data_IF_007578178793
#
_entry.id   IF_007578178793
#
_cell.length_a   1.000
_cell.length_b   1.000
_cell.length_c   1.000
_cell.angle_alpha   90.00
_cell.angle_beta   90.00
_cell.angle_gamma   90.00
#
_symmetry.space_group_name_H-M   'P 1'
#
loop_
_entity.id
_entity.type
_entity.pdbx_description
1 polymer ?
#
# COMPACT_ATOMS: atom_id res chain seq x y z
N UNK A 1 5.94 11.03 -10.25
CA UNK A 1 4.95 11.49 -10.52
C UNK A 1 4.45 12.42 -11.80
N UNK A 2 3.15 11.80 -11.69
CA UNK A 2 2.23 12.11 -12.83
C UNK A 2 1.74 13.00 -13.07
N UNK A 3 1.90 14.26 -13.49
CA UNK A 3 1.23 15.30 -13.19
C UNK A 3 -0.37 15.92 -13.73
N UNK A 4 -0.49 15.10 -14.44
CA UNK A 4 -1.61 14.59 -15.43
C UNK A 4 -2.92 13.92 -14.90
N UNK A 5 -2.22 12.70 -13.79
CA UNK A 5 -3.15 12.14 -12.88
C UNK A 5 -3.37 13.18 -12.01
N UNK A 6 -2.44 14.27 -11.37
CA UNK A 6 -2.85 15.35 -9.91
C UNK A 6 -4.27 16.20 -10.58
N UNK A 7 -4.12 16.39 -11.73
CA UNK A 7 -4.61 17.30 -12.58
C UNK A 7 -6.59 16.53 -12.46
N UNK A 8 -6.21 15.45 -13.25
CA UNK A 8 -7.49 14.52 -13.46
C UNK A 8 -8.19 14.11 -11.59
N UNK A 9 -7.27 14.10 -11.02
CA UNK A 9 -7.79 13.66 -9.73
C UNK A 9 -8.22 15.25 -8.75
N UNK A 10 -7.97 16.86 -9.52
CA UNK A 10 -8.19 17.99 -8.75
C UNK A 10 -6.95 17.98 -7.48
N UNK A 11 -6.25 17.11 -7.50
CA UNK A 11 -5.34 17.22 -6.49
C UNK A 11 -4.09 17.81 -6.35
N UNK A 12 -3.11 18.14 -4.85
CA UNK A 12 -1.89 18.41 -5.01
C UNK A 12 -1.11 18.31 -3.53
N UNK A 13 0.08 17.91 -3.78
CA UNK A 13 0.61 17.66 -2.14
C UNK A 13 -0.06 18.58 -1.48
N UNK A 14 -0.12 20.06 -1.86
CA UNK A 14 -0.90 21.01 -0.64
C UNK A 14 -2.27 20.97 -0.34
N UNK A 15 -2.93 19.89 -0.69
CA UNK A 15 -4.09 19.89 -0.97
C UNK A 15 -4.69 18.22 -0.41
N UNK A 16 -3.57 17.70 -0.13
CA UNK A 16 -4.09 16.21 0.19
C UNK A 16 -5.34 16.23 1.25
N UNK A 17 -6.34 15.36 0.37
CA UNK A 17 -7.42 15.26 1.45
C UNK A 17 -7.30 13.99 2.32
N UNK A 18 -8.05 13.80 3.66
CA UNK A 18 -8.03 13.35 4.87
C UNK A 18 -9.09 12.44 5.14
N UNK A 19 -8.58 11.23 5.34
CA UNK A 19 -9.93 9.90 6.11
C UNK A 19 -10.10 9.33 4.59
N UNK A 20 -9.46 9.15 3.46
CA UNK A 20 -9.36 8.51 2.30
C UNK A 20 -8.86 7.28 2.07
N UNK A 21 -9.36 6.53 2.17
CA UNK A 21 -9.32 4.73 0.96
C UNK A 21 -9.00 5.03 -0.45
N UNK A 22 -8.12 4.90 -0.88
CA UNK A 22 -8.02 4.92 -2.53
C UNK A 22 -7.95 3.81 -2.62
N UNK A 23 -7.78 2.86 -3.61
CA UNK A 23 -8.19 1.37 -4.22
C UNK A 23 -7.43 1.66 -5.50
N UNK A 24 -6.17 1.01 -5.77
CA UNK A 24 -5.84 0.68 -7.09
C UNK A 24 -5.90 -0.69 -7.61
N UNK A 25 -6.32 -0.77 -9.04
CA UNK A 25 -6.52 -2.14 -9.59
C UNK A 25 -5.76 -2.31 -10.54
N UNK A 26 -5.04 -3.43 -10.82
CA UNK A 26 -4.54 -3.64 -12.53
C UNK A 26 -5.24 -5.20 -12.64
N UNK A 27 -5.23 -5.35 -13.85
CA UNK A 27 -5.81 -6.33 -14.84
C UNK A 27 -4.96 -5.91 -16.52
N UNK A 28 -4.24 -6.75 -16.32
CA UNK A 28 -3.98 -7.67 -17.49
C UNK A 28 -2.58 -6.25 -18.19
N UNK A 29 -2.58 -5.53 -17.27
CA UNK A 29 -1.39 -4.30 -16.97
C UNK A 29 -0.45 -4.49 -15.86
N UNK A 30 0.81 -3.47 -15.52
CA UNK A 30 1.47 -3.13 -14.21
C UNK A 30 0.70 -1.83 -14.27
N UNK A 31 0.12 -1.76 -12.46
CA UNK A 31 -0.35 -0.43 -12.04
C UNK A 31 0.61 -0.11 -10.96
N UNK A 32 1.94 -0.61 -10.74
CA UNK A 32 2.96 -0.48 -10.15
C UNK A 32 2.92 1.22 -9.93
N UNK A 33 3.23 1.48 -11.06
CA UNK A 33 3.41 3.10 -11.74
C UNK A 33 2.67 4.07 -10.36
N UNK A 34 1.40 3.55 -9.65
CA UNK A 34 -0.24 4.24 -9.49
C UNK A 34 0.78 4.40 -8.01
N UNK A 35 1.30 3.10 -7.62
CA UNK A 35 2.11 3.50 -6.36
C UNK A 35 3.08 3.76 -6.11
N UNK A 36 4.11 4.10 -6.93
CA UNK A 36 4.85 4.86 -7.47
C UNK A 36 4.63 6.66 -7.05
N UNK A 37 3.86 7.00 -8.28
CA UNK A 37 2.86 8.51 -8.30
C UNK A 37 2.38 8.86 -6.60
N UNK A 38 1.61 7.83 -5.58
CA UNK A 38 1.29 7.88 -4.71
C UNK A 38 2.05 8.31 -3.59
N UNK A 39 3.03 7.29 -3.61
CA UNK A 39 4.72 7.35 -2.54
C UNK A 39 5.40 8.67 -2.89
N UNK A 40 5.78 8.42 -4.11
CA UNK A 40 6.33 9.90 -4.54
C UNK A 40 5.06 11.46 -3.88
N UNK A 41 4.06 11.53 -4.17
CA UNK A 41 3.41 12.43 -3.90
C UNK A 41 2.49 12.75 -1.98
N UNK A 42 2.70 11.56 -1.52
CA UNK A 42 2.57 11.93 0.26
C UNK A 42 3.53 12.31 0.76
N UNK A 43 5.22 11.40 0.27
CA UNK A 43 6.27 12.30 0.44
C UNK A 43 6.42 13.69 0.60
N UNK A 44 6.18 14.41 -0.86
CA UNK A 44 6.39 16.04 -1.07
C UNK A 44 5.45 16.76 -0.43
N UNK A 45 4.38 16.01 0.17
CA UNK A 45 3.27 16.52 0.60
C UNK A 45 3.51 16.54 2.41
N UNK A 46 4.31 16.48 2.49
CA UNK A 46 5.47 16.47 3.93
C UNK A 46 4.10 14.95 4.93
N UNK A 47 3.83 14.31 4.47
CA UNK A 47 2.90 13.07 5.26
C UNK A 47 4.25 12.00 6.01
N UNK A 48 3.87 11.28 7.10
CA UNK A 48 4.24 10.67 7.11
C UNK A 48 3.64 9.32 6.70
N UNK A 49 4.34 8.32 5.89
CA UNK A 49 4.04 7.37 5.27
C UNK A 49 4.84 5.48 5.56
N UNK A 50 3.79 4.89 6.23
CA UNK A 50 4.14 3.38 6.65
C UNK A 50 3.82 2.67 5.09
N UNK A 51 4.96 2.50 4.43
CA UNK A 51 4.96 1.56 3.48
C UNK A 51 5.07 0.25 3.41
N UNK A 52 3.85 -0.63 3.10
CA UNK A 52 4.27 -2.27 3.08
C UNK A 52 3.93 -2.61 1.82
N UNK A 53 5.75 -2.83 1.41
CA UNK A 53 6.05 -3.28 0.46
C UNK A 53 5.64 -4.65 0.06
N UNK A 54 5.00 -5.18 -0.25
CA UNK A 54 4.60 -6.70 0.04
C UNK A 54 5.82 -7.39 -1.58
N UNK A 55 5.61 -6.98 -2.74
CA UNK A 55 6.35 -7.05 -3.60
C UNK A 55 7.70 -6.56 -3.89
N UNK A 56 8.16 -5.47 -4.00
CA UNK A 56 9.53 -4.66 -4.63
C UNK A 56 9.79 -4.21 -3.31
N UNK A 57 11.46 -4.51 -3.04
CA UNK A 57 12.78 -4.09 -2.55
C UNK A 57 12.76 -2.81 -2.19
N UNK A 58 12.82 -2.35 -1.30
CA UNK A 58 13.46 -0.75 -1.27
C UNK A 58 14.63 -0.31 -1.99
N UNK A 59 15.56 -1.20 -2.63
CA UNK A 59 16.17 -0.76 -3.34
C UNK A 59 15.26 -0.40 -4.86
N UNK A 60 14.50 -0.61 -5.47
CA UNK A 60 13.45 -0.73 -6.54
C UNK A 60 12.91 0.71 -6.29
N UNK A 61 12.05 0.23 -5.34
CA UNK A 61 11.21 2.08 -4.91
C UNK A 61 12.06 3.21 -4.74
N UNK A 62 13.50 2.86 -4.57
CA UNK A 62 14.38 4.06 -4.16
C UNK A 62 15.07 4.68 -5.23
N UNK A 63 15.02 3.86 -6.22
CA UNK A 63 15.71 4.28 -7.61
C UNK A 63 14.72 4.88 -8.54
N UNK A 64 13.16 4.35 -8.65
CA UNK A 64 12.20 5.08 -9.21
C UNK A 64 11.92 6.35 -8.24
N UNK A 65 11.62 6.62 -7.07
CA UNK A 65 11.54 7.64 -6.28
C UNK A 65 12.32 8.52 -6.56
N UNK A 66 13.93 8.02 -6.83
CA UNK A 66 14.78 9.43 -7.28
C UNK A 66 14.75 10.32 -8.62
N UNK A 67 14.23 9.50 -9.24
CA UNK A 67 13.68 9.78 -10.67
C UNK A 67 12.21 10.40 -10.72
N UNK A 68 11.29 10.72 -9.88
CA UNK A 68 10.33 11.11 -9.44
C UNK A 68 10.63 12.35 -8.36
N UNK A 69 11.80 12.79 -7.96
CA UNK A 69 12.59 13.58 -7.43
C UNK A 69 12.44 13.71 -5.66
N UNK A 70 12.09 12.42 -5.04
CA UNK A 70 12.59 11.75 -3.91
C UNK A 70 13.31 11.06 -3.25
N UNK A 71 13.80 11.19 -2.28
CA UNK A 71 14.51 10.44 -1.58
C UNK A 71 14.08 9.25 -0.46
N UNK A 72 14.07 8.38 -0.75
CA UNK A 72 13.53 7.12 0.35
C UNK A 72 14.54 6.93 1.66
N UNK A 73 15.75 7.02 1.18
CA UNK A 73 16.99 6.90 2.34
C UNK A 73 16.80 7.78 2.87
N UNK A 74 16.71 9.08 2.82
CA UNK A 74 16.49 10.34 2.86
C UNK A 74 15.23 10.43 4.02
N UNK A 75 13.92 10.17 3.38
CA UNK A 75 12.70 10.11 4.22
C UNK A 75 12.69 9.21 5.15
N UNK A 76 13.52 7.94 5.05
CA UNK A 76 13.73 7.32 6.10
C UNK A 76 13.94 7.29 7.25
N UNK A 77 15.96 8.39 7.06
CA UNK A 77 16.68 8.29 7.93
C UNK A 77 15.76 10.26 8.97
N UNK A 78 14.77 10.41 8.38
CA UNK A 78 14.15 11.68 9.05
C UNK A 78 13.15 11.08 9.42
N UNK A 79 12.91 10.00 9.67
CA UNK A 79 11.86 9.02 10.29
C UNK A 79 9.96 9.47 9.37
N UNK A 80 10.35 10.07 8.34
CA UNK A 80 8.97 10.74 7.48
C UNK A 80 8.03 8.98 6.76
N UNK A 81 9.07 8.28 6.70
CA UNK A 81 9.26 7.16 5.84
C UNK A 81 9.45 5.96 6.93
N UNK A 82 8.54 5.03 7.16
CA UNK A 82 8.54 3.25 7.97
C UNK A 82 8.63 2.56 6.32
N UNK A 83 9.12 1.61 6.47
CA UNK A 83 9.45 0.55 5.37
C UNK A 83 9.29 -0.64 5.61
N UNK A 84 8.23 -1.54 5.35
CA UNK A 84 8.05 -3.15 5.35
C UNK A 84 8.30 -3.74 3.99
N UNK A 85 9.70 -4.74 3.89
CA UNK A 85 10.18 -5.41 2.35
C UNK A 85 9.43 -6.64 2.80
N UNK A 86 7.99 -6.76 2.43
CA UNK A 86 7.33 -8.43 2.71
C UNK A 86 7.59 -9.69 2.53
N UNK A 87 7.91 -9.95 0.89
CA UNK A 87 9.00 -11.03 0.44
C UNK A 87 9.78 -11.28 1.28
N UNK A 88 10.63 -10.12 1.25
CA UNK A 88 12.26 -10.26 1.89
C UNK A 88 12.00 -10.76 3.18
N UNK A 89 10.93 -9.91 4.22
CA UNK A 89 11.06 -10.40 5.49
C UNK A 89 9.93 -11.74 5.87
N UNK A 90 9.62 -12.19 4.58
CA UNK A 90 9.09 -13.24 5.12
C UNK A 90 9.52 -14.84 4.61
N UNK A 91 10.93 -14.58 4.09
CA UNK A 91 12.29 -15.11 4.39
C UNK A 91 12.30 -15.75 5.66
N UNK A 92 12.79 -14.25 6.48
CA UNK A 92 13.71 -14.43 7.62
C UNK A 92 12.80 -14.73 8.80
N UNK A 93 11.08 -14.55 8.65
CA UNK A 93 10.46 -15.22 9.51
C UNK A 93 10.54 -16.43 9.82
N UNK A 94 10.74 -17.21 8.55
CA UNK A 94 10.64 -19.00 8.88
C UNK A 94 12.03 -19.66 9.50
N UNK A 95 13.13 -18.56 9.08
CA UNK A 95 14.37 -18.88 9.74
C UNK A 95 15.43 -18.22 10.86
N UNK A 96 13.97 -17.09 11.33
CA UNK A 96 14.66 -16.65 12.82
C UNK A 96 14.21 -17.62 13.97
N UNK A 97 15.21 -17.61 15.50
CA UNK A 97 14.91 -17.87 16.53
C UNK A 97 13.47 -17.06 17.09
N UNK A 98 12.73 -17.49 17.96
CA UNK A 98 11.29 -16.84 18.27
C UNK A 98 11.03 -16.16 18.93
N UNK A 99 12.31 -14.99 19.50
CA UNK A 99 12.60 -14.07 20.44
C UNK A 99 12.30 -13.04 20.02
N UNK A 100 11.76 -12.36 19.11
CA UNK A 100 11.11 -10.75 18.36
C UNK A 100 9.88 -10.99 17.81
N UNK A 101 8.97 -10.10 18.22
CA UNK A 101 7.82 -9.60 17.57
C UNK A 101 8.11 -9.43 15.78
N UNK A 102 7.87 -10.37 14.90
CA UNK A 102 7.65 -9.94 13.42
C UNK A 102 6.64 -8.98 12.68
N UNK A 103 6.04 -8.28 12.44
CA UNK A 103 4.64 -8.33 11.74
C UNK A 103 4.37 -8.86 10.66
N UNK A 104 5.13 -9.90 10.15
CA UNK A 104 4.66 -10.99 9.22
C UNK A 104 4.66 -12.72 10.11
N UNK A 105 4.44 -12.19 11.19
CA UNK A 105 4.49 -13.90 12.26
C UNK A 105 3.55 -14.67 11.79
N UNK A 106 2.43 -13.87 11.45
CA UNK A 106 1.16 -15.10 11.15
C UNK A 106 1.53 -15.92 10.09
N UNK A 107 2.65 -16.23 9.26
CA UNK A 107 3.16 -16.54 8.21
C UNK A 107 3.80 -18.15 8.78
N UNK A 108 4.37 -18.20 10.40
CA UNK A 108 4.57 -19.42 10.44
C UNK A 108 3.61 -19.80 11.43
N UNK A 109 2.58 -19.88 11.82
CA UNK A 109 1.21 -20.24 12.57
C UNK A 109 0.46 -20.93 11.41
N UNK A 110 0.11 -22.54 11.50
CA UNK A 110 -0.27 -23.01 10.41
C UNK A 110 -1.67 -22.98 10.75
N UNK A 111 -2.02 -22.07 11.66
CA UNK A 111 -3.80 -21.72 11.51
C UNK A 111 -4.05 -20.35 12.11
N UNK A 112 -3.01 -19.24 11.18
CA UNK A 112 -2.80 -17.99 11.47
C UNK A 112 -4.09 -17.11 10.52
N UNK A 113 -5.18 -17.17 11.54
CA UNK A 113 -6.73 -16.49 10.97
C UNK A 113 -6.43 -15.20 11.05
N UNK A 114 -5.65 -14.46 11.30
CA UNK A 114 -5.66 -12.86 11.14
C UNK A 114 -4.16 -12.63 11.17
N UNK A 115 -4.32 -11.04 10.93
CA UNK A 115 -2.95 -10.01 10.31
C UNK A 115 -3.11 -9.32 11.37
N UNK A 116 -3.36 -9.51 12.74
CA UNK A 116 -3.17 -8.30 13.54
C UNK A 116 -1.60 -8.10 14.04
N UNK A 117 -0.63 -9.19 13.79
CA UNK A 117 0.95 -9.13 13.91
C UNK A 117 1.10 -7.08 12.68
N UNK A 118 0.62 -7.57 11.34
CA UNK A 118 0.61 -6.67 10.65
C UNK A 118 -0.08 -5.28 10.90
N UNK A 119 -1.08 -5.80 11.72
CA UNK A 119 -1.49 -4.22 11.89
C UNK A 119 -1.40 -3.58 12.75
N UNK A 120 -0.60 -3.71 14.04
CA UNK A 120 0.09 -3.17 14.97
C UNK A 120 1.63 -2.40 14.30
N UNK A 121 2.10 -3.32 13.77
CA UNK A 121 3.30 -2.58 12.77
C UNK A 121 3.22 -1.38 12.44
N UNK A 122 1.42 -1.20 11.45
CA UNK A 122 1.03 -0.19 11.05
C UNK A 122 0.61 0.69 11.73
N UNK A 123 0.01 0.16 12.94
CA UNK A 123 -0.45 1.18 14.08
C UNK A 123 0.52 1.87 15.02
N UNK A 124 1.33 1.25 15.02
CA UNK A 124 2.72 2.03 15.56
C UNK A 124 3.70 2.82 14.94
N UNK A 125 3.89 2.43 13.80
CA UNK A 125 4.58 2.87 12.68
C UNK A 125 4.26 4.67 11.92
N UNK A 126 2.89 4.55 11.89
CA UNK A 126 1.92 5.64 11.92
C UNK A 126 1.33 6.51 13.28
N UNK A 127 1.88 6.22 14.57
CA UNK A 127 1.54 6.99 15.60
C UNK A 127 2.21 8.34 15.63
N UNK A 128 1.11 8.97 15.92
CA UNK A 128 1.13 10.85 16.15
C UNK A 128 2.86 11.04 16.81
N UNK A 129 3.33 11.65 16.68
CA UNK A 129 4.41 11.80 16.89
C UNK A 129 4.16 13.97 17.66
N UNK A 130 4.58 14.05 19.09
CA UNK A 130 4.56 14.85 19.96
C UNK A 130 5.40 15.77 19.36
N UNK A 131 6.50 16.01 18.80
CA UNK A 131 7.71 16.33 18.52
C UNK A 131 7.13 18.09 18.05
N UNK A 132 7.61 19.50 18.56
CA UNK A 132 7.22 20.19 18.26
C UNK A 132 7.77 20.78 17.21
N UNK A 133 8.73 20.13 16.11
CA UNK A 133 9.81 20.74 15.30
C UNK A 133 9.44 20.22 14.02
N UNK A 134 8.99 19.32 13.90
CA UNK A 134 8.38 18.76 12.51
C UNK A 134 7.26 17.81 12.47
N UNK A 135 5.83 18.63 12.70
CA UNK A 135 4.48 18.18 12.42
C UNK A 135 4.18 17.36 11.20
N UNK A 136 4.56 16.15 11.11
CA UNK A 136 4.11 15.35 9.84
C UNK A 136 2.20 15.71 9.35
N UNK A 137 1.95 16.12 8.18
CA UNK A 137 0.34 16.52 8.05
C UNK A 137 -0.18 15.61 8.43
N UNK A 138 -0.48 14.59 7.56
CA UNK A 138 -1.14 13.31 7.83
C UNK A 138 -0.38 12.11 8.13
N UNK A 139 -0.59 10.92 8.83
CA UNK A 139 -0.34 9.79 8.50
C UNK A 139 -1.19 8.61 7.18
N UNK A 140 -0.03 8.55 6.66
CA UNK A 140 -0.47 7.23 4.98
C UNK A 140 -0.17 6.15 5.05
N UNK A 141 -1.05 5.10 5.38
CA UNK A 141 -0.65 3.59 4.83
C UNK A 141 -0.57 3.41 3.45
N UNK A 142 0.70 3.02 3.05
CA UNK A 142 0.38 2.64 0.84
C UNK A 142 0.86 0.91 1.23
N UNK A 143 0.17 0.19 0.51
CA UNK A 143 0.05 -1.17 0.12
C UNK A 143 1.02 -1.49 -1.24
N UNK A 144 1.63 -2.39 -1.66
CA UNK A 144 1.24 -2.28 -3.21
C UNK A 144 1.18 -3.11 -3.82
N UNK A 145 0.62 -4.06 -3.06
CA UNK A 145 -0.22 -5.12 -4.02
C UNK A 145 -0.98 -6.69 -2.73
N UNK A 146 -2.11 -5.82 -2.16
CA UNK A 146 -2.80 -7.06 -1.26
C UNK A 146 -2.70 -8.77 -1.64
N UNK A 147 -3.16 -8.35 -2.91
CA UNK A 147 -3.04 -10.06 -3.04
C UNK A 147 -1.91 -11.11 -3.05
N UNK A 148 -0.73 -10.28 -2.53
CA UNK A 148 0.04 -11.16 -2.38
C UNK A 148 0.20 -11.68 -0.74
N UNK A 149 -1.30 -11.42 0.08
CA UNK A 149 -1.12 -11.78 0.98
C UNK A 149 -2.20 -13.37 1.14
N UNK A 150 -2.71 -12.95 -0.09
CA UNK A 150 -3.83 -14.46 -0.40
C UNK A 150 -2.71 -15.49 -1.07
N UNK A 151 -1.88 -15.04 -1.59
CA UNK A 151 -0.66 -15.89 -2.19
C UNK A 151 0.07 -16.59 -0.81
N UNK A 152 0.40 -15.82 0.20
CA UNK A 152 1.09 -16.22 1.08
C UNK A 152 -0.01 -17.60 2.34
N UNK A 153 -0.95 -17.48 1.76
CA UNK A 153 -2.17 -18.45 2.65
C UNK A 153 -2.85 -18.26 3.50
N UNK A 154 -3.15 -16.73 3.21
CA UNK A 154 -4.16 -15.99 3.88
C UNK A 154 -5.60 -15.57 3.23
N UNK A 155 -6.44 -15.91 4.00
CA UNK A 155 -8.08 -15.68 3.66
C UNK A 155 -8.34 -14.25 3.34
N UNK A 156 -9.52 -13.96 2.40
CA UNK A 156 -9.76 -12.84 1.83
C UNK A 156 -10.36 -12.18 3.00
N UNK A 157 -11.36 -12.61 3.89
CA UNK A 157 -11.68 -11.89 4.87
C UNK A 157 -10.79 -11.50 6.20
N UNK A 158 -9.68 -12.58 6.27
CA UNK A 158 -8.30 -11.84 7.55
C UNK A 158 -7.97 -10.44 6.75
N UNK A 159 -7.25 -10.59 5.43
CA UNK A 159 -7.08 -9.22 4.71
C UNK A 159 -8.08 -8.18 4.94
N UNK A 160 -9.67 -8.32 4.72
CA UNK A 160 -10.75 -6.86 4.72
C UNK A 160 -10.69 -7.03 5.93
N UNK A 161 -10.84 -7.82 6.88
CA UNK A 161 -10.24 -7.49 8.68
C UNK A 161 -9.12 -6.17 8.65
N UNK A 162 -7.66 -6.51 8.19
CA UNK A 162 -6.92 -6.16 8.27
C UNK A 162 -7.02 -4.52 7.52
N UNK A 163 -7.68 -4.39 6.78
CA UNK A 163 -8.07 -3.09 6.12
C UNK A 163 -8.92 -2.34 6.56
N UNK A 164 -9.65 -2.70 7.22
CA UNK A 164 -11.04 -2.47 8.11
C UNK A 164 -9.92 -1.64 9.29
N UNK A 165 -9.34 -2.62 10.18
CA UNK A 165 -9.14 -2.18 11.51
C UNK A 165 -7.77 -1.17 11.23
N UNK A 166 -7.00 -1.03 9.84
CA UNK A 166 -6.07 -0.09 9.28
C UNK A 166 -7.01 1.08 9.15
N UNK A 167 -8.30 0.91 8.76
CA UNK A 167 -8.75 2.60 7.99
C UNK A 167 -9.70 3.30 10.09
N UNK A 168 -10.01 1.99 10.47
CA UNK A 168 -10.54 2.99 11.55
C UNK A 168 -9.26 3.86 12.40
N UNK A 169 -8.03 3.25 12.55
CA UNK A 169 -6.73 3.97 12.84
C UNK A 169 -6.65 4.74 11.77
N UNK A 170 -6.45 4.88 10.67
CA UNK A 170 -5.22 5.67 9.87
C UNK A 170 -6.39 6.87 9.05
N UNK A 171 -7.71 6.53 8.44
CA UNK A 171 -8.46 7.28 8.25
C UNK A 171 -9.32 8.28 9.24
N UNK A 172 -9.89 6.97 10.23
CA UNK A 172 -11.08 8.07 11.04
C UNK A 172 -10.71 8.38 12.59
N UNK A 173 -9.60 8.06 12.79
CA UNK A 173 -8.99 8.46 14.22
C UNK A 173 -8.01 9.52 13.97
N UNK A 174 -7.10 9.47 13.10
CA UNK A 174 -5.83 9.85 12.89
C UNK A 174 -5.88 11.13 11.50
N UNK A 175 -6.91 11.15 10.76
CA UNK A 175 -7.20 11.70 9.59
C UNK A 175 -6.42 11.73 8.63
N UNK A 176 -5.91 10.33 8.25
CA UNK A 176 -4.75 9.79 7.67
C UNK A 176 -5.18 9.59 6.28
N UNK A 177 -4.93 8.87 5.51
CA UNK A 177 -4.97 7.97 4.32
C UNK A 177 -4.79 6.76 3.69
N UNK A 178 -5.45 5.82 3.48
CA UNK A 178 -4.68 4.54 3.36
C UNK A 178 -5.03 4.31 1.61
N UNK A 179 -3.66 4.01 0.71
CA UNK A 179 -3.77 3.56 -0.74
C UNK A 179 -2.94 2.29 -0.68
N UNK A 180 -3.75 1.18 -1.32
CA UNK A 180 -3.96 0.00 -1.60
C UNK A 180 -3.79 -0.25 -3.06
N UNK A 181 -3.00 -1.21 -3.69
CA UNK A 181 -3.08 -1.80 -4.79
C UNK A 181 -3.85 -3.49 -4.62
N UNK A 182 -4.78 -3.68 -5.26
CA UNK A 182 -5.38 -5.18 -5.47
C UNK A 182 -5.35 -5.71 -6.93
N UNK A 183 -4.51 -6.87 -7.55
CA UNK A 183 -4.59 -7.05 -8.35
C UNK A 183 -5.67 -8.09 -8.85
N UNK A 184 -6.16 -7.57 -10.56
CA UNK A 184 -7.57 -8.06 -10.65
C UNK A 184 -6.96 -9.15 -11.73
N UNK A 185 -6.93 -10.68 -11.65
CA UNK A 185 -6.55 -11.35 -11.94
C UNK A 185 -7.90 -11.41 -13.38
N UNK A 186 -8.94 -10.92 -13.56
CA UNK A 186 -9.65 -11.62 -14.23
C UNK A 186 -10.49 -13.08 -14.33
N UNK A 187 -9.64 -13.76 -13.24
CA UNK A 187 -10.21 -15.20 -13.09
C UNK A 187 -11.10 -15.41 -12.46
N UNK A 188 -12.33 -15.67 -12.98
CA UNK A 188 -13.72 -16.17 -12.64
C UNK A 188 -13.77 -17.36 -11.59
N UNK A 189 -12.67 -18.25 -11.60
CA UNK A 189 -12.38 -19.44 -10.65
C UNK A 189 -11.33 -19.13 -8.96
N UNK A 190 -10.85 -17.56 -9.23
CA UNK A 190 -10.53 -16.89 -7.91
C UNK A 190 -11.39 -16.24 -7.25
N UNK A 191 -12.54 -17.32 -6.71
CA UNK A 191 -13.00 -16.80 -5.68
C UNK A 191 -12.52 -15.75 -4.55
N UNK A 192 -11.19 -16.21 -3.69
CA UNK A 192 -10.88 -15.31 -2.78
C UNK A 192 -10.45 -14.19 -2.95
N UNK A 193 -9.42 -13.90 -4.31
CA UNK A 193 -9.24 -12.81 -4.77
C UNK A 193 -10.21 -12.01 -5.26
N UNK A 194 -11.57 -12.29 -5.76
CA UNK A 194 -12.94 -11.82 -6.02
C UNK A 194 -13.61 -11.21 -5.22
N UNK A 195 -13.34 -11.67 -4.09
CA UNK A 195 -14.39 -11.66 -2.54
C UNK A 195 -13.26 -10.13 -2.14
N UNK A 196 -11.83 -10.04 -2.14
CA UNK A 196 -11.31 -9.41 -1.62
C UNK A 196 -11.28 -7.76 -2.36
N UNK A 197 -11.27 -8.17 -3.54
CA UNK A 197 -11.54 -7.09 -4.85
C UNK A 197 -12.80 -5.93 -4.85
N UNK A 198 -13.70 -6.79 -4.30
CA UNK A 198 -15.76 -6.40 -4.18
C UNK A 198 -15.68 -5.87 -2.90
N UNK A 199 -14.92 -6.62 -1.59
CA UNK A 199 -14.82 -5.74 -0.35
C UNK A 199 -14.13 -4.54 -0.33
N UNK A 200 -13.47 -4.01 -0.87
CA UNK A 200 -12.10 -3.43 -0.72
C UNK A 200 -12.72 -2.01 -1.64
N UNK A 201 -13.71 -2.52 -3.11
CA UNK A 201 -14.41 -1.48 -3.52
C UNK A 201 -15.65 -0.76 -3.37
N UNK A 202 -16.64 -1.44 -2.25
CA UNK A 202 -17.51 -1.54 -1.31
C UNK A 202 -17.01 0.21 -0.21
N UNK A 203 -15.40 -0.13 0.24
CA UNK A 203 -14.98 0.33 1.40
C UNK A 203 -14.45 1.38 0.87
N UNK A 204 -14.05 1.96 -0.16
CA UNK A 204 -12.99 2.90 -1.46
C UNK A 204 -13.89 4.08 -1.59
N UNK A 205 -13.31 5.34 -1.30
CA UNK A 205 -13.40 6.60 -1.75
C UNK A 205 -13.10 6.76 -3.32
N UNK A 206 -12.18 6.08 -3.84
CA UNK A 206 -11.64 6.31 -5.03
C UNK A 206 -11.20 4.92 -5.12
N UNK A 207 -11.02 4.46 -6.94
CA UNK A 207 -11.05 3.72 -7.04
C UNK A 207 -10.29 3.94 -8.50
N UNK A 208 -8.93 3.36 -8.96
CA UNK A 208 -7.90 3.85 -9.89
C UNK A 208 -7.69 2.46 -10.77
N UNK A 209 -8.23 2.20 -11.80
CA UNK A 209 -8.12 1.09 -12.43
C UNK A 209 -7.26 1.03 -13.87
N UNK A 210 -6.36 0.44 -13.66
CA UNK A 210 -5.40 0.21 -14.63
C UNK A 210 -5.60 -0.98 -15.58
N UNK A 211 -6.48 -0.67 -16.54
CA UNK A 211 -6.43 -1.83 -17.58
C UNK A 211 -5.70 -2.37 -18.97
N UNK A 212 -5.19 -3.53 -18.98
CA UNK A 212 -4.66 -3.65 -20.19
C UNK A 212 -6.19 -3.59 -21.83
N UNK A 213 -5.27 -3.07 -22.92
CA UNK A 213 -6.64 -3.45 -24.38
C UNK A 213 -7.13 -4.23 -24.46
N UNK A 214 -8.71 -4.14 -24.73
CA UNK A 214 -9.23 -5.05 -25.17
C UNK A 214 -9.31 -6.01 -26.16
N UNK A 215 -8.60 -4.74 -27.07
CA UNK A 215 -7.66 -5.40 -28.22
C UNK A 215 -6.44 -5.96 -28.29
N UNK A 216 -5.96 -6.31 -27.67
CA UNK A 216 -4.61 -6.72 -27.06
C UNK A 216 -3.34 -5.40 -27.61
N UNK A 217 -2.08 -6.52 -27.38
CA UNK A 217 -0.96 -5.15 -27.00
C UNK A 217 -0.79 -4.43 -28.06
N UNK A 218 -0.76 -2.76 -27.50
CA UNK A 218 0.18 -2.28 -28.45
C UNK A 218 1.02 -1.42 -27.88
N UNK A 219 1.94 -1.24 -28.73
CA UNK A 219 3.76 -0.84 -28.82
C UNK A 219 2.77 0.78 -27.88
N UNK A 220 2.68 1.47 -28.40
CA UNK A 220 2.41 3.16 -27.99
C UNK A 220 1.50 3.54 -27.11
N UNK A 221 0.86 2.17 -26.39
CA UNK A 221 -0.67 2.19 -25.56
C UNK A 221 -0.55 1.11 -24.56
N UNK A 222 -0.19 1.05 -23.83
CA UNK A 222 -0.11 -0.10 -22.47
C UNK A 222 -1.57 -0.40 -22.31
N UNK A 223 -2.43 0.91 -22.06
CA UNK A 223 -3.95 0.16 -21.36
C UNK A 223 -4.44 1.68 -21.17
N UNK A 224 -5.35 1.27 -20.64
CA UNK A 224 -6.31 2.89 -19.95
C UNK A 224 -6.50 2.38 -18.37
N UNK A 225 -6.77 4.02 -18.10
CA UNK A 225 -7.13 4.05 -16.70
C UNK A 225 -8.00 5.13 -16.58
#
# INVERSE_FOLDING_TARGET
>A
MFPELNNLLNTTPDRAEQGKLTLLCDANTDGSFLVHHFLSFYLKANCKVCFVALIQSFSHYNIVGQKLGVSLTVARECGQLVFLEGLKSSVDVFFRAQAEPHPLQFLREANAENLQPLYEFVREALKPVDDGDAAWRCPVLLVDNLSVLLSLGMGAVAVLDFIHYCRATVCWERKGNIVALVHDSGDTEDEENNILLNGLSHQSHLILRAEGLATGFCRDVHGQM
#
